data_IF_919449558204
#
_entry.id   IF_919449558204
#
_cell.length_a   1.000
_cell.length_b   1.000
_cell.length_c   1.000
_cell.angle_alpha   90.00
_cell.angle_beta   90.00
_cell.angle_gamma   90.00
#
_symmetry.space_group_name_H-M   'P 1'
#
loop_
_entity.id
_entity.type
_entity.pdbx_description
1 polymer ?
#
# COMPACT_ATOMS: atom_id res chain seq x y z
N UNK A 1 90.63 -26.90 -8.42
CA UNK A 1 89.70 -26.31 -7.87
C UNK A 1 88.90 -25.98 -8.89
N UNK A 2 87.89 -27.48 -8.56
CA UNK A 2 87.33 -28.13 -9.76
C UNK A 2 85.50 -27.61 -9.34
N UNK A 3 84.69 -26.59 -9.92
CA UNK A 3 83.33 -25.64 -9.49
C UNK A 3 82.27 -27.30 -9.95
N UNK A 4 81.60 -27.92 -8.83
CA UNK A 4 80.63 -28.62 -9.63
C UNK A 4 78.99 -28.11 -9.74
N UNK A 5 78.23 -27.62 -10.86
CA UNK A 5 77.61 -27.64 -11.20
C UNK A 5 76.24 -27.95 -11.06
N UNK A 6 75.50 -27.71 -9.99
CA UNK A 6 74.31 -28.67 -9.55
C UNK A 6 72.90 -28.10 -10.67
N UNK A 7 72.26 -29.17 -11.48
CA UNK A 7 71.08 -28.87 -12.17
C UNK A 7 70.22 -28.91 -11.75
N UNK A 8 69.29 -28.48 -10.89
CA UNK A 8 67.76 -28.64 -10.32
C UNK A 8 66.47 -29.02 -11.43
N UNK A 9 65.98 -29.80 -11.64
CA UNK A 9 65.21 -30.31 -11.97
C UNK A 9 64.00 -29.98 -11.26
N UNK A 10 63.13 -28.94 -11.88
CA UNK A 10 61.57 -28.61 -11.56
C UNK A 10 61.13 -28.82 -12.25
N UNK A 11 60.31 -30.20 -11.23
CA UNK A 11 58.72 -30.27 -11.80
C UNK A 11 57.76 -29.91 -11.48
N UNK A 12 57.10 -28.82 -12.27
CA UNK A 12 56.13 -28.74 -12.86
C UNK A 12 54.74 -29.52 -12.55
N UNK A 13 53.95 -29.32 -11.32
CA UNK A 13 53.23 -30.20 -10.71
C UNK A 13 52.24 -29.04 -11.62
N UNK A 14 51.18 -29.59 -12.53
CA UNK A 14 49.70 -28.54 -12.98
C UNK A 14 48.80 -28.98 -12.07
N UNK A 15 48.27 -28.36 -11.32
CA UNK A 15 46.72 -28.64 -10.76
C UNK A 15 46.15 -28.31 -11.45
N UNK A 16 45.41 -29.26 -11.79
CA UNK A 16 44.11 -28.73 -12.72
C UNK A 16 42.58 -28.84 -11.83
N UNK A 17 42.52 -27.43 -11.34
CA UNK A 17 41.50 -27.28 -10.39
C UNK A 17 40.12 -26.75 -11.19
N UNK A 18 39.95 -27.65 -11.04
CA UNK A 18 38.26 -28.36 -11.98
C UNK A 18 37.56 -27.37 -10.93
N UNK A 19 37.76 -25.79 -11.54
CA UNK A 19 36.36 -25.32 -11.10
C UNK A 19 34.99 -25.68 -11.58
N UNK A 20 34.24 -25.47 -10.22
CA UNK A 20 32.87 -26.07 -10.71
C UNK A 20 32.08 -24.28 -10.74
N UNK A 21 32.18 -23.52 -11.47
CA UNK A 21 32.13 -22.65 -12.21
C UNK A 21 30.88 -23.14 -12.76
N UNK A 22 29.65 -22.95 -12.17
CA UNK A 22 28.66 -23.51 -12.63
C UNK A 22 28.18 -22.09 -13.46
N UNK A 23 28.14 -22.59 -14.84
CA UNK A 23 27.68 -21.14 -15.22
C UNK A 23 25.73 -20.46 -15.18
N UNK A 24 26.04 -19.69 -15.42
CA UNK A 24 24.39 -19.05 -14.83
C UNK A 24 23.11 -20.21 -15.73
N UNK A 25 22.43 -20.85 -15.11
CA UNK A 25 21.70 -21.36 -16.17
C UNK A 25 20.81 -20.19 -16.57
N UNK A 26 20.83 -20.76 -18.52
CA UNK A 26 19.85 -19.88 -18.93
C UNK A 26 18.56 -20.32 -18.46
N UNK A 27 17.62 -18.99 -18.50
CA UNK A 27 16.56 -19.79 -18.45
C UNK A 27 15.48 -20.51 -19.22
N UNK A 28 14.53 -20.61 -18.99
CA UNK A 28 13.75 -21.24 -20.35
C UNK A 28 13.35 -20.54 -20.88
N UNK A 29 13.06 -20.59 -21.95
CA UNK A 29 12.61 -19.25 -23.36
C UNK A 29 11.21 -19.91 -23.85
N UNK A 30 10.66 -21.03 -23.56
CA UNK A 30 9.51 -21.67 -23.46
C UNK A 30 8.97 -21.83 -22.71
N UNK A 31 7.53 -22.40 -22.40
CA UNK A 31 6.96 -22.63 -21.20
C UNK A 31 6.48 -24.24 -21.46
N UNK A 32 7.28 -24.80 -20.05
CA UNK A 32 6.72 -25.99 -20.28
C UNK A 32 5.68 -26.25 -18.31
N UNK A 33 4.80 -26.89 -18.33
CA UNK A 33 3.94 -26.99 -17.28
C UNK A 33 4.77 -27.93 -16.45
N UNK A 34 4.83 -29.15 -17.01
CA UNK A 34 5.64 -30.09 -15.79
C UNK A 34 7.08 -29.87 -15.71
N UNK A 35 7.34 -28.72 -16.03
CA UNK A 35 9.08 -28.66 -15.25
C UNK A 35 8.84 -28.47 -13.68
N UNK A 36 9.93 -28.49 -12.81
CA UNK A 36 10.63 -28.09 -11.93
C UNK A 36 10.63 -26.69 -11.66
N UNK A 37 10.03 -25.79 -11.10
CA UNK A 37 10.24 -24.60 -10.67
C UNK A 37 10.04 -24.37 -9.26
N UNK A 38 11.36 -23.21 -9.02
CA UNK A 38 11.21 -22.56 -7.76
C UNK A 38 10.89 -21.02 -7.89
N UNK A 39 9.76 -20.64 -6.99
CA UNK A 39 9.47 -19.11 -6.92
C UNK A 39 9.86 -18.14 -6.01
N UNK A 40 10.09 -17.53 -6.16
CA UNK A 40 10.42 -16.30 -4.86
C UNK A 40 9.68 -15.28 -4.84
N UNK A 41 8.45 -15.54 -3.69
CA UNK A 41 7.98 -14.15 -2.96
C UNK A 41 7.59 -13.60 -2.21
N UNK A 42 7.93 -12.25 -1.99
CA UNK A 42 8.08 -10.91 -0.75
C UNK A 42 6.26 -11.05 -0.96
N UNK A 43 5.93 -10.91 0.22
CA UNK A 43 4.91 -10.72 0.33
C UNK A 43 3.95 -8.99 1.17
N UNK A 44 5.58 -8.47 1.20
CA UNK A 44 5.24 -7.13 2.23
C UNK A 44 4.31 -7.31 3.54
N UNK A 45 3.77 -8.45 3.78
CA UNK A 45 2.97 -9.00 5.00
C UNK A 45 4.05 -9.16 6.09
N UNK A 46 3.74 -9.21 7.58
CA UNK A 46 4.20 -9.34 8.73
C UNK A 46 3.03 -10.37 9.35
N UNK A 47 3.77 -11.34 10.23
CA UNK A 47 2.92 -11.87 11.92
C UNK A 47 2.08 -12.73 10.92
N UNK A 48 0.75 -12.83 11.42
CA UNK A 48 -0.50 -13.68 11.03
C UNK A 48 -1.19 -13.25 9.72
N UNK A 49 -1.03 -12.61 9.18
CA UNK A 49 -1.23 -11.80 7.65
C UNK A 49 -0.25 -12.77 6.94
N UNK A 50 1.61 -13.26 7.20
CA UNK A 50 2.12 -13.61 6.17
C UNK A 50 2.11 -14.84 6.61
N UNK A 51 1.58 -16.00 7.60
CA UNK A 51 1.24 -17.13 7.97
C UNK A 51 0.15 -17.54 7.27
N UNK A 52 -0.95 -16.66 7.30
CA UNK A 52 -1.71 -16.73 5.85
C UNK A 52 -1.76 -17.35 4.44
N UNK A 53 -0.24 -15.96 3.88
CA UNK A 53 0.34 -16.43 2.56
C UNK A 53 1.17 -17.55 2.43
N UNK A 54 1.70 -18.04 3.73
CA UNK A 54 2.23 -19.19 3.48
C UNK A 54 1.41 -20.37 3.40
N UNK A 55 0.21 -20.46 4.13
CA UNK A 55 -0.36 -21.61 4.03
C UNK A 55 -1.54 -21.39 2.52
N UNK A 56 -1.45 -20.10 2.08
CA UNK A 56 -2.35 -20.39 0.18
C UNK A 56 -1.06 -20.90 -0.42
N UNK A 57 0.32 -20.54 -0.08
CA UNK A 57 1.21 -20.84 -0.94
C UNK A 57 1.27 -22.18 -1.05
N UNK A 58 1.95 -22.99 0.15
CA UNK A 58 1.87 -24.42 0.49
C UNK A 58 0.72 -25.47 -0.13
N UNK A 59 -0.83 -24.47 -0.31
CA UNK A 59 -1.82 -25.34 -0.54
C UNK A 59 -1.76 -25.34 -2.46
N UNK A 60 -1.26 -23.77 -3.09
CA UNK A 60 -0.85 -24.03 -4.22
C UNK A 60 -0.09 -25.07 -4.70
N UNK A 61 0.71 -25.72 -3.96
CA UNK A 61 2.33 -26.29 -4.00
C UNK A 61 1.62 -27.81 -4.10
N UNK A 62 0.57 -27.77 -3.00
CA UNK A 62 0.21 -29.61 -3.11
C UNK A 62 -1.03 -29.29 -4.75
N UNK A 63 -1.58 -28.69 -5.01
CA UNK A 63 -2.24 -28.39 -6.44
C UNK A 63 -1.47 -29.08 -7.76
N UNK A 64 -0.04 -28.13 -7.31
CA UNK A 64 0.87 -28.55 -8.47
C UNK A 64 2.46 -28.81 -7.75
N UNK A 65 2.36 -30.08 -7.23
CA UNK A 65 3.74 -30.83 -6.84
C UNK A 65 5.28 -30.39 -8.00
N UNK A 66 5.01 -29.90 -8.99
CA UNK A 66 6.35 -29.76 -9.36
C UNK A 66 6.74 -27.54 -9.12
N UNK A 67 5.63 -27.04 -8.40
CA UNK A 67 5.81 -25.92 -8.33
C UNK A 67 6.62 -25.50 -6.78
N UNK A 68 7.67 -25.35 -6.00
CA UNK A 68 8.07 -24.82 -4.89
C UNK A 68 8.06 -23.37 -4.60
N UNK A 69 7.89 -22.87 -3.57
CA UNK A 69 7.09 -21.49 -3.58
C UNK A 69 7.92 -21.36 -2.30
N UNK A 70 9.14 -20.12 -2.07
CA UNK A 70 9.39 -19.40 -0.96
C UNK A 70 9.06 -18.37 -0.48
N UNK A 71 8.49 -18.22 0.00
CA UNK A 71 7.57 -17.13 0.64
C UNK A 71 8.92 -16.33 1.63
N UNK A 72 8.58 -14.94 1.83
CA UNK A 72 9.23 -14.06 2.86
C UNK A 72 8.57 -12.80 2.69
N UNK A 73 8.43 -12.39 3.93
CA UNK A 73 8.25 -10.80 4.35
C UNK A 73 8.20 -9.84 3.20
N UNK A 74 9.81 -9.65 2.78
CA UNK A 74 10.94 -8.98 1.80
C UNK A 74 11.59 -8.43 2.83
N UNK A 75 10.78 -7.42 3.12
CA UNK A 75 11.21 -6.32 4.05
C UNK A 75 10.14 -6.02 5.27
N UNK A 76 10.37 -5.39 6.38
CA UNK A 76 9.25 -5.10 7.28
C UNK A 76 8.65 -3.89 7.16
N UNK A 77 9.19 -2.96 6.58
CA UNK A 77 8.41 -1.51 6.38
C UNK A 77 8.25 -1.36 4.80
N UNK A 78 7.43 -0.52 4.16
CA UNK A 78 6.97 0.14 2.45
C UNK A 78 8.20 0.08 2.37
N UNK A 79 9.17 1.46 3.22
CA UNK A 79 9.61 2.17 2.09
C UNK A 79 11.34 1.24 2.35
N UNK A 80 11.38 0.25 2.89
CA UNK A 80 12.47 -1.08 2.58
C UNK A 80 11.89 -1.79 2.01
N UNK A 81 11.23 -2.67 1.43
CA UNK A 81 10.60 -2.81 0.91
C UNK A 81 11.26 -2.53 -0.86
N UNK A 82 10.46 -1.10 -1.10
CA UNK A 82 10.84 -0.45 -2.52
C UNK A 82 12.46 -0.29 -2.45
N UNK A 83 13.21 0.10 -1.55
CA UNK A 83 14.69 0.17 -1.59
C UNK A 83 14.89 -1.35 -1.78
N UNK A 84 14.71 -2.17 -1.05
CA UNK A 84 15.13 -3.53 -1.16
C UNK A 84 15.10 -4.05 -3.09
N UNK A 85 13.84 -3.65 -3.90
CA UNK A 85 13.46 -4.21 -4.86
C UNK A 85 14.29 -3.58 -5.83
N UNK A 86 14.87 -2.35 -5.56
CA UNK A 86 15.62 -1.56 -6.31
C UNK A 86 16.65 -1.71 -6.32
N UNK A 87 17.61 -2.20 -5.36
CA UNK A 87 18.82 -2.68 -5.20
C UNK A 87 18.22 -4.18 -5.74
N UNK A 88 17.51 -4.90 -6.16
CA UNK A 88 17.76 -6.13 -6.03
C UNK A 88 17.61 -6.01 -8.14
N UNK A 89 17.07 -5.21 -8.60
CA UNK A 89 16.94 -4.86 -9.96
C UNK A 89 18.47 -4.27 -10.19
N UNK A 90 19.26 -3.47 -9.76
CA UNK A 90 20.83 -3.29 -10.22
C UNK A 90 21.71 -3.99 -9.88
N UNK A 91 21.29 -4.97 -8.70
CA UNK A 91 22.22 -6.12 -9.14
C UNK A 91 22.05 -7.89 -9.49
N UNK A 92 20.83 -7.79 -10.05
CA UNK A 92 19.81 -9.05 -10.98
C UNK A 92 19.33 -9.96 -10.17
N UNK A 93 19.11 -9.55 -8.67
CA UNK A 93 18.81 -10.80 -7.56
C UNK A 93 17.39 -10.36 -7.29
N UNK A 94 16.12 -10.16 -7.89
CA UNK A 94 14.86 -9.99 -6.90
C UNK A 94 13.60 -11.11 -6.85
N UNK A 95 12.73 -10.58 -6.73
CA UNK A 95 11.80 -12.40 -6.39
C UNK A 95 11.10 -12.27 -7.80
N UNK A 96 10.31 -13.13 -7.84
CA UNK A 96 9.08 -13.59 -9.37
C UNK A 96 7.73 -12.97 -9.07
N UNK A 97 7.57 -12.71 -7.75
CA UNK A 97 6.32 -11.95 -7.31
C UNK A 97 6.55 -10.85 -6.21
N UNK A 98 6.22 -9.66 -5.74
CA UNK A 98 6.25 -8.62 -5.25
C UNK A 98 4.95 -8.08 -4.03
N UNK A 99 4.34 -7.88 -3.57
CA UNK A 99 3.55 -6.72 -2.81
C UNK A 99 4.22 -5.37 -3.46
N UNK A 100 3.54 -4.72 -3.91
CA UNK A 100 4.10 -3.31 -4.34
C UNK A 100 2.66 -2.30 -3.72
N UNK A 101 2.98 -0.98 -3.12
CA UNK A 101 1.88 -0.35 -2.91
C UNK A 101 1.60 0.22 -4.54
N UNK A 102 0.44 0.99 -5.06
CA UNK A 102 -0.08 1.30 -6.11
C UNK A 102 0.64 2.25 -6.60
N UNK A 103 1.58 3.38 -5.80
CA UNK A 103 1.92 4.27 -6.05
C UNK A 103 3.26 3.94 -6.53
N UNK A 104 3.73 2.67 -6.39
CA UNK A 104 5.01 2.47 -7.41
C UNK A 104 5.04 1.77 -8.94
N UNK A 105 3.72 1.96 -8.79
CA UNK A 105 3.40 0.69 -10.33
C UNK A 105 4.28 1.27 -11.68
N UNK A 106 4.39 3.10 -11.78
CA UNK A 106 5.04 3.64 -12.84
C UNK A 106 6.22 3.39 -12.93
N UNK A 107 6.84 3.73 -11.61
CA UNK A 107 8.33 3.25 -10.96
C UNK A 107 8.96 1.81 -11.10
N UNK A 108 8.15 0.63 -10.77
CA UNK A 108 8.70 -0.30 -11.58
C UNK A 108 8.44 -1.02 -12.45
N UNK A 109 7.51 -0.26 -13.28
CA UNK A 109 7.36 -0.77 -15.13
C UNK A 109 8.47 -0.06 -15.43
N UNK A 110 8.64 0.76 -15.51
CA UNK A 110 10.21 1.85 -16.03
C UNK A 110 11.25 1.46 -15.67
N UNK A 111 11.54 0.27 -14.57
CA UNK A 111 13.08 -0.43 -14.29
C UNK A 111 13.08 -1.54 -15.43
N UNK A 112 11.76 -1.79 -16.22
CA UNK A 112 11.88 -2.99 -17.58
C UNK A 112 12.20 -4.41 -16.44
N UNK A 113 11.90 -4.89 -15.60
CA UNK A 113 11.98 -5.72 -14.71
C UNK A 113 10.98 -6.33 -14.65
N UNK A 114 9.54 -5.64 -14.87
CA UNK A 114 8.06 -6.67 -14.51
C UNK A 114 7.86 -7.18 -15.71
N UNK A 115 6.92 -7.82 -15.31
CA UNK A 115 6.43 -9.40 -16.65
C UNK A 115 5.33 -8.27 -17.45
N UNK A 116 4.84 -8.42 -19.00
CA UNK A 116 3.71 -7.60 -19.25
C UNK A 116 2.77 -8.75 -19.29
N UNK A 117 1.91 -8.13 -18.69
CA UNK A 117 0.62 -9.04 -18.85
C UNK A 117 -0.65 -9.05 -19.43
N UNK A 118 -0.44 -7.97 -20.10
CA UNK A 118 -1.73 -7.01 -20.77
C UNK A 118 -2.55 -7.69 -21.80
N UNK A 119 -1.49 -8.54 -22.47
CA UNK A 119 -2.53 -9.93 -23.32
C UNK A 119 -3.10 -11.21 -22.43
N UNK A 120 -2.25 -11.28 -21.41
CA UNK A 120 -2.83 -12.49 -20.56
C UNK A 120 -4.15 -12.37 -19.95
N UNK A 121 -4.37 -10.87 -19.46
CA UNK A 121 -5.44 -10.58 -18.85
C UNK A 121 -6.94 -10.39 -19.75
N UNK A 122 -6.22 -10.22 -20.85
CA UNK A 122 -7.88 -10.74 -21.83
C UNK A 122 -8.28 -12.18 -21.75
N UNK A 123 -7.60 -13.02 -21.14
CA UNK A 123 -8.13 -14.21 -21.28
C UNK A 123 -9.31 -14.25 -20.30
N UNK A 124 -10.43 -14.62 -20.77
CA UNK A 124 -11.87 -14.67 -19.93
C UNK A 124 -11.71 -15.37 -18.72
N UNK A 125 -10.76 -16.67 -18.47
CA UNK A 125 -10.48 -17.12 -16.85
C UNK A 125 -10.15 -16.42 -15.93
N UNK A 126 -9.39 -15.11 -16.03
CA UNK A 126 -8.53 -14.20 -15.57
C UNK A 126 -9.90 -13.07 -14.59
N UNK A 127 -11.12 -12.92 -15.80
CA UNK A 127 -12.12 -12.14 -14.89
C UNK A 127 -11.50 -10.62 -14.78
N UNK A 128 -10.57 -10.26 -15.30
CA UNK A 128 -9.65 -8.85 -15.42
C UNK A 128 -11.15 -7.98 -14.93
N UNK A 129 -12.07 -7.70 -15.59
CA UNK A 129 -13.31 -6.80 -15.44
C UNK A 129 -14.06 -6.64 -13.74
N UNK A 130 -13.98 -7.84 -13.00
CA UNK A 130 -14.26 -7.86 -11.69
C UNK A 130 -13.54 -7.07 -10.67
N UNK A 131 -12.18 -6.62 -11.33
CA UNK A 131 -11.71 -5.96 -10.19
C UNK A 131 -12.19 -4.79 -10.76
N UNK A 132 -12.27 -3.30 -9.62
CA UNK A 132 -12.74 -2.43 -9.19
C UNK A 132 -11.73 -1.69 -10.38
N UNK A 133 -12.24 -0.73 -10.98
CA UNK A 133 -11.59 0.37 -12.30
C UNK A 133 -10.29 0.72 -12.16
N UNK A 134 -10.60 1.56 -10.72
CA UNK A 134 -9.36 2.41 -9.58
C UNK A 134 -8.08 1.04 -10.03
N UNK A 135 -8.12 0.00 -9.24
CA UNK A 135 -7.01 -1.44 -8.92
C UNK A 135 -6.96 -1.42 -10.55
N UNK A 136 -7.66 -1.48 -11.18
CA UNK A 136 -7.48 -1.71 -12.72
C UNK A 136 -6.24 -1.02 -13.88
N UNK A 137 -6.91 0.32 -13.37
CA UNK A 137 -5.67 1.67 -13.89
C UNK A 137 -4.71 1.15 -12.86
N UNK A 138 -4.46 1.39 -11.72
CA UNK A 138 -3.07 1.36 -10.68
C UNK A 138 -2.45 0.35 -11.82
N UNK A 139 -2.61 -1.39 -12.10
CA UNK A 139 -2.01 -2.15 -12.46
C UNK A 139 -1.67 -1.90 -13.84
N UNK A 140 -2.10 -1.05 -13.93
CA UNK A 140 -1.48 -0.75 -15.61
C UNK A 140 -1.21 0.46 -16.30
N UNK A 141 0.15 0.73 -15.90
CA UNK A 141 0.90 1.91 -16.06
C UNK A 141 1.42 1.97 -17.39
N UNK A 142 1.42 3.41 -17.97
CA UNK A 142 1.58 3.42 -19.38
C UNK A 142 1.12 2.10 -20.28
N UNK A 143 0.24 1.54 -20.04
CA UNK A 143 -0.92 1.14 -21.00
C UNK A 143 -0.39 -0.52 -20.29
N UNK A 144 0.77 -0.70 -19.56
CA UNK A 144 1.02 -2.02 -19.69
C UNK A 144 0.93 -2.97 -18.42
N UNK A 145 -0.08 -3.66 -17.87
CA UNK A 145 -0.43 -4.63 -17.09
C UNK A 145 0.80 -5.16 -16.52
N UNK A 146 0.86 -4.71 -14.84
CA UNK A 146 2.47 -5.30 -14.22
C UNK A 146 1.91 -6.12 -13.69
N UNK A 147 0.82 -6.44 -12.77
CA UNK A 147 0.60 -7.25 -12.08
C UNK A 147 -1.26 -7.02 -11.77
N UNK A 148 -1.21 -7.77 -10.58
CA UNK A 148 -3.20 -8.31 -10.62
C UNK A 148 -2.72 -7.36 -9.03
N UNK A 149 -4.50 -6.53 -9.00
CA UNK A 149 -4.66 -6.50 -7.56
C UNK A 149 -4.37 -7.14 -6.06
N UNK A 150 -3.42 -6.73 -5.14
CA UNK A 150 -3.45 -7.89 -3.97
C UNK A 150 -4.45 -7.45 -2.91
N UNK A 151 -4.85 -6.07 -2.59
CA UNK A 151 -5.95 -5.58 -2.00
C UNK A 151 -6.57 -4.24 -2.82
N UNK A 152 -7.76 -4.00 -2.11
CA UNK A 152 -8.34 -2.87 -2.47
C UNK A 152 -8.96 -2.01 -1.11
N UNK A 153 -9.09 -0.96 -0.91
CA UNK A 153 -8.92 0.08 0.71
C UNK A 153 -9.69 1.22 -0.17
N UNK A 154 -10.16 1.95 1.33
CA UNK A 154 -10.82 3.02 1.01
C UNK A 154 -10.20 3.37 2.30
N UNK A 155 -10.19 5.33 2.93
CA UNK A 155 -9.93 5.60 3.80
C UNK A 155 -11.26 6.26 4.32
N UNK A 156 -11.70 5.19 5.53
CA UNK A 156 -13.26 5.58 6.02
C UNK A 156 -13.25 6.12 7.48
N UNK A 157 -14.43 7.14 8.61
CA UNK A 157 -14.63 7.23 9.58
C UNK A 157 -14.76 6.31 10.37
N UNK A 158 -13.86 6.37 11.21
CA UNK A 158 -14.13 5.28 12.56
C UNK A 158 -14.34 6.15 13.44
N UNK A 159 -15.08 5.76 14.51
CA UNK A 159 -14.97 6.52 15.52
C UNK A 159 -15.59 5.34 17.11
N UNK A 160 -15.62 5.58 18.35
CA UNK A 160 -15.26 5.15 19.09
C UNK A 160 -16.88 5.54 19.99
N UNK A 161 -17.75 4.55 20.35
CA UNK A 161 -18.92 4.55 20.64
C UNK A 161 -18.94 4.98 22.14
N UNK A 162 -18.15 4.23 22.91
CA UNK A 162 -17.57 4.47 24.48
C UNK A 162 -17.66 5.84 24.63
N UNK A 163 -16.51 6.32 23.83
CA UNK A 163 -16.51 7.93 24.25
C UNK A 163 -17.01 8.65 23.70
N UNK A 164 -18.04 8.65 22.69
CA UNK A 164 -18.97 9.13 21.99
C UNK A 164 -20.32 9.54 23.32
N UNK A 165 -20.44 8.20 23.48
CA UNK A 165 -21.71 7.92 25.10
C UNK A 165 -21.39 8.80 26.12
N UNK A 166 -20.02 8.46 26.22
CA UNK A 166 -19.50 8.99 27.80
C UNK A 166 -19.50 10.49 27.83
N UNK A 167 -19.27 11.42 26.60
CA UNK A 167 -19.47 12.94 26.70
C UNK A 167 -20.74 13.35 26.09
N UNK A 168 -21.69 12.56 25.26
CA UNK A 168 -22.92 12.54 24.86
C UNK A 168 -22.62 13.71 23.43
N UNK A 169 -22.34 12.83 22.92
CA UNK A 169 -21.85 13.49 21.07
C UNK A 169 -22.78 12.45 20.11
N UNK A 170 -23.26 13.04 19.27
CA UNK A 170 -24.29 12.80 18.18
C UNK A 170 -23.33 11.06 17.91
N UNK A 171 -23.50 10.31 17.31
CA UNK A 171 -22.65 9.29 16.14
C UNK A 171 -22.51 9.89 14.79
N UNK A 172 -21.70 10.18 14.19
CA UNK A 172 -21.38 10.57 12.37
C UNK A 172 -22.34 9.86 11.94
N UNK A 173 -23.00 11.25 11.21
CA UNK A 173 -24.10 10.43 9.72
C UNK A 173 -23.09 10.27 8.63
N UNK A 174 -23.77 9.60 7.16
CA UNK A 174 -23.30 9.69 6.17
C UNK A 174 -23.24 11.53 5.52
N UNK A 175 -24.10 12.23 5.93
CA UNK A 175 -24.04 13.84 5.74
C UNK A 175 -22.96 15.12 6.49
N UNK A 176 -22.39 14.05 7.96
CA UNK A 176 -21.47 15.25 8.40
C UNK A 176 -20.51 15.58 7.19
N UNK A 177 -20.40 17.04 7.85
CA UNK A 177 -19.50 17.82 7.19
C UNK A 177 -18.05 17.30 8.63
N UNK A 178 -16.68 18.49 7.76
CA UNK A 178 -15.35 18.41 8.66
C UNK A 178 -15.94 19.36 9.47
N UNK A 179 -16.93 20.48 9.30
CA UNK A 179 -16.85 21.48 10.32
C UNK A 179 -17.60 20.58 11.84
N UNK A 180 -18.63 19.74 11.72
CA UNK A 180 -18.83 19.03 12.56
C UNK A 180 -18.00 17.60 13.02
N UNK A 181 -16.94 17.43 12.02
CA UNK A 181 -15.90 16.35 12.77
C UNK A 181 -15.23 17.30 13.79
N UNK A 182 -14.87 18.55 13.51
CA UNK A 182 -14.02 19.17 14.80
C UNK A 182 -14.91 20.08 15.77
N UNK A 183 -15.80 19.73 15.55
CA UNK A 183 -16.70 19.99 16.57
C UNK A 183 -16.61 19.06 17.77
N UNK A 184 -16.90 17.75 16.87
CA UNK A 184 -17.09 16.44 18.01
C UNK A 184 -15.76 16.00 18.32
N UNK A 185 -14.28 16.52 17.57
CA UNK A 185 -13.11 16.36 18.03
C UNK A 185 -12.48 17.08 19.39
N UNK A 186 -13.08 18.22 19.64
CA UNK A 186 -12.91 19.37 20.63
C UNK A 186 -14.05 18.87 21.90
N UNK A 187 -14.92 18.42 21.38
CA UNK A 187 -15.47 17.91 22.85
C UNK A 187 -14.92 16.62 23.12
N UNK A 188 -14.80 15.49 22.18
CA UNK A 188 -14.00 14.63 22.74
C UNK A 188 -12.94 14.68 23.72
N UNK A 189 -12.22 15.75 23.13
CA UNK A 189 -10.87 15.71 23.98
C UNK A 189 -10.56 16.22 25.34
N UNK A 190 -9.86 15.15 26.38
CA UNK A 190 -9.64 15.56 27.56
C UNK A 190 -8.09 15.12 27.53
N UNK A 191 -7.91 16.39 27.82
CA UNK A 191 -6.50 16.65 28.16
C UNK A 191 -5.87 15.74 29.57
N UNK A 192 -6.64 16.07 30.45
CA UNK A 192 -6.48 15.48 31.51
C UNK A 192 -6.67 14.31 31.61
N UNK A 193 -6.89 13.13 30.90
CA UNK A 193 -7.71 11.88 30.87
C UNK A 193 -6.35 11.41 29.75
N UNK A 194 -6.04 12.20 29.16
CA UNK A 194 -4.83 11.98 28.23
C UNK A 194 -6.06 11.06 26.65
N UNK A 195 -7.33 12.08 26.78
CA UNK A 195 -7.96 11.26 25.48
C UNK A 195 -7.74 12.74 24.68
N UNK A 196 -7.24 12.31 23.26
CA UNK A 196 -7.93 13.04 21.71
C UNK A 196 -8.95 12.66 20.77
N UNK A 197 -9.40 13.98 20.49
CA UNK A 197 -10.63 13.53 19.93
C UNK A 197 -10.18 13.38 18.59
N UNK A 198 -9.53 13.46 17.71
CA UNK A 198 -9.22 12.52 16.59
C UNK A 198 -7.07 12.08 16.58
N UNK A 199 -6.69 11.89 15.39
CA UNK A 199 -5.24 11.40 15.39
C UNK A 199 -4.80 11.87 14.18
N UNK A 200 -3.50 12.36 13.64
CA UNK A 200 -3.12 13.18 12.38
C UNK A 200 -1.75 12.18 12.27
N UNK A 201 -1.65 11.47 11.21
CA UNK A 201 0.19 11.38 11.20
C UNK A 201 1.08 12.16 10.62
N UNK A 202 2.18 12.62 11.49
CA UNK A 202 3.18 13.54 11.35
C UNK A 202 4.24 13.19 10.86
N UNK A 203 4.55 11.89 10.38
CA UNK A 203 6.12 10.88 10.61
C UNK A 203 6.37 11.86 8.84
N UNK A 204 5.90 12.76 8.25
CA UNK A 204 5.98 12.51 6.68
C UNK A 204 6.08 11.52 5.49
N UNK A 205 5.68 10.73 5.60
CA UNK A 205 5.40 9.20 5.11
C UNK A 205 4.33 9.61 4.11
N UNK A 206 4.13 8.71 3.62
CA UNK A 206 3.03 8.44 2.52
C UNK A 206 1.55 8.47 2.83
N UNK A 207 1.93 7.74 4.77
CA UNK A 207 0.34 8.08 5.87
C UNK A 207 0.37 9.42 5.66
N UNK A 208 0.76 10.35 6.12
CA UNK A 208 0.47 11.57 6.50
C UNK A 208 0.08 12.46 5.28
N UNK A 209 0.44 12.16 3.56
CA UNK A 209 -0.03 12.92 2.75
C UNK A 209 -1.44 12.02 1.82
N UNK A 210 -1.83 11.04 2.40
CA UNK A 210 -2.26 10.15 1.80
C UNK A 210 -4.37 10.60 2.57
N UNK A 211 -3.82 10.71 3.93
CA UNK A 211 -5.15 11.57 4.72
C UNK A 211 -5.57 12.68 4.36
N UNK A 212 -4.73 13.43 3.44
CA UNK A 212 -4.65 14.89 3.03
C UNK A 212 -5.26 15.05 1.77
N UNK A 213 -4.80 13.93 0.54
CA UNK A 213 -5.72 14.28 -0.26
C UNK A 213 -6.98 14.16 -0.56
N UNK A 214 -7.83 13.42 0.16
CA UNK A 214 -9.13 13.42 0.30
C UNK A 214 -9.55 15.68 0.54
N UNK A 215 -8.89 15.71 2.10
CA UNK A 215 -9.43 17.32 1.73
C UNK A 215 -9.05 17.89 1.07
N UNK A 216 -7.93 18.05 0.29
CA UNK A 216 -7.46 18.40 -0.90
C UNK A 216 -8.84 18.56 -2.09
N UNK A 217 -9.05 17.45 -2.31
CA UNK A 217 -10.30 17.02 -3.79
C UNK A 217 -11.39 17.27 -3.57
N UNK A 218 -12.00 17.40 -1.85
CA UNK A 218 -13.26 17.80 -2.13
C UNK A 218 -13.55 19.37 -1.94
N UNK A 219 -12.32 20.06 -1.50
CA UNK A 219 -12.14 21.58 -1.82
C UNK A 219 -11.49 22.01 -3.48
N UNK A 220 -11.57 20.97 -4.35
CA UNK A 220 -11.27 21.48 -5.29
C UNK A 220 -10.27 21.36 -6.29
N UNK A 221 -9.40 20.85 -5.16
CA UNK A 221 -8.23 20.99 -5.49
C UNK A 221 -7.20 19.87 -6.50
N UNK A 222 -6.41 20.03 -6.78
CA UNK A 222 -5.30 18.48 -7.27
C UNK A 222 -4.12 18.31 -6.85
N UNK A 223 -3.57 17.49 -7.09
CA UNK A 223 -2.37 16.39 -6.39
C UNK A 223 -1.28 17.62 -7.53
N UNK A 224 -1.62 17.46 -8.41
CA UNK A 224 -0.76 17.63 -10.01
C UNK A 224 -1.59 18.26 -11.03
N UNK A 225 -1.33 19.14 -11.94
CA UNK A 225 -1.39 19.84 -12.80
C UNK A 225 -2.15 18.63 -14.11
N UNK A 226 -2.97 18.82 -15.07
CA UNK A 226 -3.36 18.36 -15.92
C UNK A 226 -2.30 17.20 -16.77
N UNK A 227 -1.28 18.18 -17.06
CA UNK A 227 -0.49 17.12 -17.98
C UNK A 227 1.00 16.35 -16.75
N UNK A 228 0.67 16.53 -15.36
CA UNK A 228 1.59 15.55 -14.49
C UNK A 228 2.31 15.61 -14.57
N UNK A 229 2.94 17.07 -15.14
CA UNK A 229 4.30 17.99 -14.52
C UNK A 229 4.95 18.68 -13.46
N UNK A 230 3.58 19.22 -12.88
CA UNK A 230 3.92 19.84 -11.93
C UNK A 230 3.00 20.03 -10.67
N UNK A 231 3.37 20.66 -9.87
CA UNK A 231 2.51 20.47 -8.65
C UNK A 231 1.18 21.56 -8.68
N UNK A 232 0.31 20.86 -7.93
CA UNK A 232 -0.95 21.91 -8.38
C UNK A 232 -1.75 22.46 -6.59
N UNK A 233 -0.97 20.89 -5.78
CA UNK A 233 -1.60 21.11 -4.51
C UNK A 233 -1.18 22.49 -3.53
N UNK A 234 -0.10 22.96 -4.26
CA UNK A 234 -0.35 24.26 -3.12
C UNK A 234 -1.06 25.45 -3.57
N UNK A 235 -1.97 25.22 -4.14
CA UNK A 235 -3.54 26.25 -4.60
C UNK A 235 -4.47 26.46 -3.35
N UNK A 236 -4.96 27.17 -3.63
CA UNK A 236 -5.72 27.63 -2.38
C UNK A 236 -6.79 26.55 -1.48
N UNK A 237 -7.49 25.44 -2.37
CA UNK A 237 -7.90 24.43 -2.09
C UNK A 237 -6.84 23.62 -0.78
N UNK A 238 -5.76 23.50 -1.56
CA UNK A 238 -5.03 22.84 -0.36
C UNK A 238 -4.31 23.88 0.87
N UNK A 239 -4.21 24.82 1.03
CA UNK A 239 -3.65 25.41 1.69
C UNK A 239 -4.85 25.62 2.72
N UNK A 240 -6.02 25.67 2.74
CA UNK A 240 -7.22 25.73 3.26
C UNK A 240 -7.67 24.60 3.68
N UNK A 241 -7.21 23.22 3.28
CA UNK A 241 -7.31 22.09 3.74
C UNK A 241 -6.29 22.02 5.31
N UNK A 242 -5.15 22.53 4.56
CA UNK A 242 -4.37 22.44 5.48
C UNK A 242 -4.07 23.51 6.34
N UNK A 243 -5.18 24.60 6.33
CA UNK A 243 -5.52 25.77 7.67
C UNK A 243 -6.35 24.88 8.63
N UNK A 244 -7.23 24.31 7.96
CA UNK A 244 -8.09 23.41 8.56
C UNK A 244 -7.48 22.27 9.49
N UNK A 245 -6.22 21.46 9.26
CA UNK A 245 -5.79 20.40 10.18
C UNK A 245 -4.86 21.10 11.22
N UNK A 246 -4.10 22.28 10.88
CA UNK A 246 -3.73 23.17 11.75
C UNK A 246 -4.35 23.89 12.59
N UNK A 247 -5.46 24.64 12.37
CA UNK A 247 -6.90 24.88 13.45
C UNK A 247 -6.96 23.52 14.64
N UNK A 248 -6.96 22.24 14.16
CA UNK A 248 -7.49 21.17 14.91
C UNK A 248 -6.08 20.49 15.71
N UNK A 249 -4.95 20.84 15.25
CA UNK A 249 -3.54 20.47 15.72
C UNK A 249 -3.44 21.20 17.09
N UNK A 250 -2.97 22.92 16.28
CA UNK A 250 -2.29 24.07 17.14
C UNK A 250 -3.40 24.80 17.86
N UNK A 251 -4.31 24.93 17.41
CA UNK A 251 -5.35 25.83 18.24
C UNK A 251 -6.54 25.24 18.88
N UNK A 252 -6.87 23.96 18.26
CA UNK A 252 -8.25 23.26 19.45
C UNK A 252 -7.31 22.86 20.11
N UNK A 253 -6.35 22.04 19.77
CA UNK A 253 -5.38 21.05 20.35
C UNK A 253 -5.98 19.51 20.55
N UNK A 254 -6.80 19.23 19.76
CA UNK A 254 -7.71 18.21 19.44
C UNK A 254 -7.21 16.66 19.20
N UNK A 255 -6.09 16.86 18.16
CA UNK A 255 -5.34 15.84 17.58
C UNK A 255 -4.08 15.46 18.12
N UNK A 256 -4.18 14.30 18.35
CA UNK A 256 -2.82 13.31 18.34
C UNK A 256 -1.89 13.21 17.24
N UNK A 257 -1.13 13.79 17.11
CA UNK A 257 0.10 13.72 16.07
C UNK A 257 1.24 12.87 16.51
N UNK A 258 0.84 11.78 15.58
CA UNK A 258 1.88 10.45 15.22
C UNK A 258 3.14 10.42 14.84
N UNK A 259 3.73 10.46 15.15
CA UNK A 259 5.48 10.40 14.79
C UNK A 259 5.90 9.51 13.68
N UNK A 260 5.48 8.23 13.92
CA UNK A 260 5.34 6.82 13.61
C UNK A 260 4.69 6.02 12.81
N UNK A 261 3.15 6.64 12.68
CA UNK A 261 2.25 6.03 11.57
C UNK A 261 1.84 4.95 12.15
N UNK A 262 2.41 4.26 13.22
CA UNK A 262 2.12 2.78 13.91
C UNK A 262 0.88 3.26 15.32
N UNK A 263 0.82 4.53 16.03
CA UNK A 263 0.32 4.40 17.12
C UNK A 263 -1.07 4.63 16.95
N UNK A 264 -1.48 5.66 16.52
CA UNK A 264 -2.67 6.40 16.40
C UNK A 264 -3.67 5.27 16.24
N UNK A 265 -3.44 3.98 15.70
CA UNK A 265 -5.02 2.78 15.68
C UNK A 265 -4.75 2.13 17.09
N UNK A 266 -3.45 1.56 17.62
CA UNK A 266 -3.90 1.32 18.71
C UNK A 266 -4.17 1.93 19.72
N UNK A 267 -4.05 3.22 20.01
CA UNK A 267 -4.52 3.86 21.14
C UNK A 267 -6.14 4.00 20.59
N UNK A 268 -6.61 4.01 19.33
CA UNK A 268 -7.50 3.95 19.11
C UNK A 268 -8.82 2.91 19.42
N UNK A 269 -7.78 1.98 19.57
CA UNK A 269 -8.51 0.43 20.06
C UNK A 269 -8.47 0.97 21.38
N UNK A 270 -7.48 1.08 22.35
CA UNK A 270 -7.09 1.18 23.83
C UNK A 270 -8.57 2.81 24.52
N UNK A 271 -9.49 2.95 23.52
CA UNK A 271 -10.23 4.16 23.50
C UNK A 271 -9.55 5.30 24.31
N UNK A 272 -8.03 5.58 23.63
CA UNK A 272 -7.85 6.79 24.02
C UNK A 272 -7.78 8.31 23.13
N UNK A 273 -8.19 7.58 22.12
CA UNK A 273 -8.80 8.76 20.47
C UNK A 273 -10.12 8.70 20.02
N UNK A 274 -10.74 9.57 20.11
CA UNK A 274 -12.68 9.80 19.62
C UNK A 274 -12.78 9.24 18.67
N UNK A 275 -12.17 9.64 17.31
CA UNK A 275 -12.07 9.08 16.45
C UNK A 275 -10.76 8.95 15.33
N UNK A 276 -10.87 8.29 14.54
CA UNK A 276 -9.69 7.92 13.22
C UNK A 276 -10.17 7.97 11.86
N UNK A 277 -9.27 8.62 10.86
CA UNK A 277 -9.62 8.32 9.49
C UNK A 277 -8.80 7.66 9.30
N UNK A 278 -9.09 6.04 8.76
CA UNK A 278 -8.73 5.00 8.42
C UNK A 278 -9.32 4.05 7.87
N UNK A 279 -8.67 3.08 7.58
CA UNK A 279 -8.97 2.37 6.12
C UNK A 279 -9.39 0.37 7.07
N UNK A 280 -10.07 -0.33 6.31
CA UNK A 280 -10.27 -1.66 6.42
C UNK A 280 -9.27 -2.83 6.99
N UNK A 281 -8.09 -2.29 7.23
CA UNK A 281 -6.76 -3.59 7.67
C UNK A 281 -6.69 -3.16 8.98
N UNK A 282 -7.70 -2.24 9.69
CA UNK A 282 -7.88 -1.82 10.98
C UNK A 282 -8.32 -2.40 11.48
N UNK A 283 -9.49 -2.98 10.80
CA UNK A 283 -10.71 -3.85 11.76
C UNK A 283 -10.75 -5.73 12.19
N UNK A 284 -9.25 -5.60 11.96
CA UNK A 284 -8.84 -6.90 12.45
C UNK A 284 -8.32 -6.79 14.06
N UNK A 285 -7.16 -5.50 13.95
CA UNK A 285 -6.84 -5.40 15.36
C UNK A 285 -8.35 -4.78 16.32
N UNK A 286 -9.32 -4.40 15.98
CA UNK A 286 -9.88 -3.49 16.48
C UNK A 286 -10.52 -4.87 17.17
N UNK A 287 -11.59 -5.87 16.04
CA UNK A 287 -11.66 -7.39 16.60
C UNK A 287 -11.28 -7.41 18.00
N UNK A 288 -9.92 -7.77 17.27
CA UNK A 288 -8.76 -8.49 18.47
C UNK A 288 -9.49 -7.98 20.00
N UNK A 289 -8.91 -6.63 20.09
CA UNK A 289 -9.06 -5.75 21.13
C UNK A 289 -10.53 -5.84 21.48
N UNK A 290 -11.78 -6.14 21.01
CA UNK A 290 -12.95 -5.90 21.22
C UNK A 290 -13.33 -4.70 21.16
N UNK A 291 -12.80 -3.55 20.43
CA UNK A 291 -13.35 -2.37 20.37
C UNK A 291 -14.39 -2.17 19.85
N UNK A 292 -15.71 -0.83 21.05
CA UNK A 292 -16.75 -0.43 20.37
C UNK A 292 -16.86 0.59 19.43
N UNK A 293 -16.75 0.30 17.98
CA UNK A 293 -16.85 1.24 17.13
C UNK A 293 -17.81 1.26 16.48
N UNK A 294 -17.80 2.19 15.48
CA UNK A 294 -18.80 2.59 14.30
C UNK A 294 -17.76 3.12 12.97
N UNK A 295 -18.58 2.96 12.08
CA UNK A 295 -17.65 3.00 10.70
C UNK A 295 -18.68 4.52 10.19
N UNK A 296 -18.23 4.95 9.44
CA UNK A 296 -18.70 6.18 8.58
C UNK A 296 -18.26 6.65 7.22
N UNK A 297 -19.09 7.70 5.84
CA UNK A 297 -18.18 8.03 5.33
C UNK A 297 -17.45 9.24 5.60
N UNK A 298 -15.93 9.62 5.52
CA UNK A 298 -15.39 10.80 5.51
C UNK A 298 -16.57 11.74 5.67
N UNK A 299 -16.30 12.75 6.65
CA UNK A 299 -16.97 14.16 6.36
C UNK A 299 -16.45 14.69 5.04
N UNK A 300 -17.75 15.88 4.43
CA UNK A 300 -17.89 16.06 3.47
C UNK A 300 -17.54 17.60 3.47
N UNK A 301 -17.11 17.77 1.90
CA UNK A 301 -17.33 19.78 1.67
C UNK A 301 -18.35 19.63 0.44
N UNK A 302 -19.17 20.74 1.26
CA UNK A 302 -20.11 20.92 -0.03
C UNK A 302 -21.21 19.85 -0.61
N UNK A 303 -21.34 18.74 0.60
CA UNK A 303 -22.03 17.42 0.14
C UNK A 303 -20.63 16.36 -0.94
N UNK A 304 -20.02 16.57 -0.70
CA UNK A 304 -18.84 15.95 -1.47
C UNK A 304 -18.30 14.77 -0.71
N UNK A 305 -18.32 13.55 -0.54
CA UNK A 305 -17.61 12.80 0.36
C UNK A 305 -16.59 12.14 0.01
N UNK A 306 -16.09 12.84 -0.86
CA UNK A 306 -14.99 12.07 -1.51
C UNK A 306 -13.61 11.33 -0.37
N UNK A 307 -13.10 9.99 -0.91
CA UNK A 307 -12.61 9.22 -0.41
C UNK A 307 -11.19 8.66 -1.38
N UNK A 308 -9.87 8.99 -1.05
CA UNK A 308 -9.13 7.93 -1.60
C UNK A 308 -8.72 6.69 -1.44
N UNK A 309 -8.94 5.94 -2.91
CA UNK A 309 -8.83 4.56 -2.75
C UNK A 309 -7.29 4.50 -2.72
N UNK A 310 -6.51 3.32 -2.43
CA UNK A 310 -4.71 3.09 -2.29
C UNK A 310 -4.87 0.81 -2.93
N UNK A 311 -5.20 0.83 -4.20
CA UNK A 311 -5.16 -0.50 -4.47
C UNK A 311 -3.55 -0.96 -4.61
N UNK A 312 -3.18 -1.73 -4.04
CA UNK A 312 -2.32 -2.56 -4.12
C UNK A 312 -2.31 -3.44 -4.87
N UNK A 313 -0.70 -4.26 -5.30
CA UNK A 313 -0.39 -5.00 -6.41
C UNK A 313 0.23 -6.07 -5.83
N UNK A 314 0.00 -7.47 -6.30
CA UNK A 314 1.18 -8.42 -6.86
C UNK A 314 1.56 -8.27 -7.92
N UNK A 315 2.89 -7.69 -8.03
CA UNK A 315 3.23 -7.36 -9.56
C UNK A 315 4.73 -8.03 -9.57
N UNK A 316 4.60 -8.64 -10.56
CA UNK A 316 5.23 -10.01 -11.56
C UNK A 316 6.74 -9.86 -11.93
N UNK A 317 7.55 -10.28 -11.65
CA UNK A 317 9.25 -9.88 -12.29
C UNK A 317 9.33 -10.57 -13.19
N UNK A 318 10.31 -9.96 -14.26
CA UNK A 318 10.74 -11.20 -15.55
C UNK A 318 12.41 -11.42 -15.20
N UNK A 319 12.41 -12.64 -14.81
CA UNK A 319 13.56 -13.28 -14.23
C UNK A 319 14.06 -14.11 -15.29
N UNK A 320 13.66 -13.98 -16.54
CA UNK A 320 14.58 -14.91 -18.12
C UNK A 320 14.21 -15.99 -18.16
N UNK A 321 13.41 -16.65 -16.99
CA UNK A 321 12.38 -17.82 -17.44
C UNK A 321 11.22 -18.29 -17.56
N UNK A 322 11.07 -18.60 -18.48
CA UNK A 322 9.38 -18.47 -18.90
C UNK A 322 8.59 -19.59 -18.18
N UNK A 323 9.46 -20.92 -17.57
CA UNK A 323 8.61 -21.44 -16.61
C UNK A 323 8.38 -20.30 -14.99
N UNK A 324 9.30 -20.27 -14.67
CA UNK A 324 8.57 -19.09 -13.50
C UNK A 324 7.53 -17.97 -13.72
N UNK A 325 7.89 -17.23 -14.85
CA UNK A 325 6.72 -16.40 -14.99
C UNK A 325 5.10 -17.02 -15.34
N UNK A 326 5.45 -18.18 -15.97
CA UNK A 326 4.52 -19.04 -16.13
C UNK A 326 3.49 -19.21 -14.69
N UNK A 327 4.56 -19.85 -13.92
CA UNK A 327 3.85 -20.35 -12.68
C UNK A 327 4.09 -19.09 -11.81
N UNK A 328 3.81 -17.72 -11.93
CA UNK A 328 3.62 -16.87 -11.03
C UNK A 328 2.58 -15.85 -11.21
N UNK A 329 2.77 -16.28 -12.67
CA UNK A 329 1.28 -15.85 -12.93
C UNK A 329 -0.21 -16.70 -12.72
N UNK A 330 0.16 -17.85 -12.67
CA UNK A 330 -0.86 -19.09 -12.20
C UNK A 330 -1.04 -19.18 -11.02
N UNK A 331 -0.36 -18.89 -9.96
CA UNK A 331 -0.38 -18.25 -8.69
C UNK A 331 -0.94 -17.46 -8.22
N UNK A 332 -0.88 -16.13 -8.67
CA UNK A 332 -1.38 -14.78 -8.53
C UNK A 332 -2.95 -14.79 -9.31
N UNK A 333 -3.08 -15.62 -10.64
CA UNK A 333 -4.94 -15.82 -10.57
C UNK A 333 -4.91 -16.42 -9.60
N UNK A 334 -4.77 -17.36 -9.55
CA UNK A 334 -5.35 -18.28 -8.31
C UNK A 334 -5.55 -17.50 -6.77
N UNK A 335 -4.83 -16.93 -6.60
CA UNK A 335 -4.33 -16.29 -5.31
C UNK A 335 -5.56 -14.75 -5.47
N UNK A 336 -5.79 -14.31 -6.64
CA UNK A 336 -7.16 -13.20 -6.81
C UNK A 336 -7.68 -13.97 -7.11
N UNK A 337 -8.44 -14.92 -7.04
CA UNK A 337 -9.65 -15.08 -7.67
C UNK A 337 -10.55 -15.18 -6.46
N UNK A 338 -11.90 -15.02 -6.41
CA UNK A 338 -13.14 -14.83 -5.31
C UNK A 338 -12.71 -15.63 -4.31
N UNK A 339 -12.32 -16.95 -4.53
CA UNK A 339 -12.60 -17.97 -3.36
C UNK A 339 -11.03 -18.06 -2.77
N UNK A 340 -9.70 -17.48 -3.33
CA UNK A 340 -8.17 -17.38 -3.00
C UNK A 340 -8.35 -15.83 -2.47
N UNK A 341 -9.06 -14.47 -2.78
CA UNK A 341 -9.19 -13.30 -2.07
C UNK A 341 -9.50 -14.19 -0.87
N UNK A 342 -11.22 -14.57 -0.46
CA UNK A 342 -12.22 -14.83 0.48
C UNK A 342 -10.53 -15.76 1.61
N UNK A 343 -9.80 -16.13 1.23
CA UNK A 343 -9.18 -16.91 1.98
C UNK A 343 -8.07 -15.78 2.90
N UNK A 344 -7.55 -14.59 1.93
CA UNK A 344 -6.80 -13.83 2.76
C UNK A 344 -7.56 -12.51 2.46
N UNK A 345 -7.79 -11.64 1.83
CA UNK A 345 -8.43 -10.34 2.35
C UNK A 345 -9.63 -10.71 3.12
N UNK A 346 -10.57 -11.40 2.94
CA UNK A 346 -12.06 -10.85 3.75
C UNK A 346 -11.43 -11.73 5.54
N UNK A 347 -10.65 -12.49 5.46
CA UNK A 347 -9.86 -12.95 6.77
C UNK A 347 -9.04 -11.77 7.87
N UNK A 348 -8.59 -11.10 6.59
CA UNK A 348 -7.95 -9.60 7.53
C UNK A 348 -8.62 -8.60 7.62
N UNK A 349 -9.77 -8.70 7.16
CA UNK A 349 -10.79 -7.40 7.65
C UNK A 349 -10.75 -6.60 6.21
N UNK A 350 -9.45 -6.77 5.24
CA UNK A 350 -10.02 -6.60 3.87
C UNK A 350 -10.64 -6.44 3.15
N UNK A 351 -10.98 -5.51 1.82
CA UNK A 351 -12.31 -4.93 1.11
C UNK A 351 -12.28 -6.11 0.28
N UNK A 352 -13.41 -6.72 -0.56
CA UNK A 352 -13.21 -7.85 -1.60
C UNK A 352 -12.61 -7.24 -2.62
N UNK A 353 -11.49 -8.16 -3.46
CA UNK A 353 -11.11 -6.87 -4.75
C UNK A 353 -12.23 -7.66 -5.72
N UNK A 354 -13.14 -8.66 -6.26
CA UNK A 354 -13.89 -9.12 -6.75
C UNK A 354 -15.38 -8.45 -6.71
N UNK A 355 -16.19 -8.26 -7.83
CA UNK A 355 -17.51 -8.10 -7.19
C UNK A 355 -18.26 -9.40 -7.30
N UNK A 356 -17.67 -10.27 -7.52
CA UNK A 356 -18.16 -11.38 -7.11
C UNK A 356 -18.02 -12.35 -5.97
N UNK A 357 -16.94 -11.99 -5.26
CA UNK A 357 -16.96 -12.70 -3.99
C UNK A 357 -18.06 -11.71 -2.78
N UNK A 358 -19.21 -10.83 -3.25
CA UNK A 358 -20.10 -10.52 -2.61
C UNK A 358 -21.38 -11.47 -2.40
N UNK A 359 -20.99 -12.68 -3.45
CA UNK A 359 -22.10 -13.83 -3.65
C UNK A 359 -21.52 -14.98 -2.77
N UNK A 360 -19.96 -14.91 -2.20
CA UNK A 360 -19.78 -15.96 -1.58
C UNK A 360 -20.47 -16.08 0.15
N UNK A 361 -20.49 -17.08 1.01
CA UNK A 361 -20.93 -17.85 1.79
C UNK A 361 -20.01 -16.68 2.70
N UNK A 362 -18.65 -16.57 2.31
CA UNK A 362 -17.84 -16.08 3.34
C UNK A 362 -17.95 -14.81 3.51
N UNK A 363 -18.38 -13.89 2.42
CA UNK A 363 -18.65 -12.49 2.49
C UNK A 363 -19.78 -12.09 3.58
N UNK A 364 -20.80 -13.01 3.96
CA UNK A 364 -21.52 -12.99 4.88
C UNK A 364 -21.08 -13.03 6.48
N UNK A 365 -20.04 -14.32 6.44
CA UNK A 365 -19.71 -14.24 7.83
C UNK A 365 -18.22 -13.25 7.83
N UNK A 366 -17.84 -12.52 6.60
CA UNK A 366 -16.92 -11.60 7.27
C UNK A 366 -17.58 -10.44 7.41
N UNK A 367 -18.85 -9.91 6.77
CA UNK A 367 -19.72 -8.54 7.10
C UNK A 367 -20.52 -8.87 8.43
N UNK A 368 -20.60 -9.91 9.29
CA UNK A 368 -21.16 -10.04 10.51
C UNK A 368 -19.58 -9.99 11.46
N UNK A 369 -18.71 -10.32 11.21
CA UNK A 369 -17.29 -10.27 11.78
C UNK A 369 -16.91 -8.86 11.90
N UNK A 370 -16.45 -8.31 10.86
CA UNK A 370 -16.77 -6.73 11.25
C UNK A 370 -17.48 -5.86 11.04
N UNK A 371 -18.34 -5.37 11.99
CA UNK A 371 -19.22 -4.69 11.84
C UNK A 371 -18.82 -2.99 11.02
N UNK A 372 -19.70 -2.52 10.54
CA UNK A 372 -19.53 -1.38 9.83
C UNK A 372 -18.41 -1.53 8.38
N UNK A 373 -17.80 -2.53 7.84
CA UNK A 373 -17.58 -2.99 6.78
C UNK A 373 -18.09 -2.70 5.43
N UNK A 374 -19.42 -3.23 5.55
CA UNK A 374 -20.46 -2.73 4.18
C UNK A 374 -20.70 -1.05 4.22
N UNK A 375 -20.57 -0.48 5.05
CA UNK A 375 -19.73 1.20 4.79
C UNK A 375 -18.81 1.75 4.65
N UNK A 376 -17.90 0.64 4.13
CA UNK A 376 -16.39 0.76 3.50
C UNK A 376 -16.69 0.27 2.34
N UNK A 377 -17.00 -0.90 2.14
CA UNK A 377 -17.64 -1.46 0.83
C UNK A 377 -18.04 -0.64 -0.16
N UNK A 378 -19.34 -0.25 0.33
CA UNK A 378 -20.42 1.18 -0.28
C UNK A 378 -19.27 2.65 -0.28
N UNK A 379 -18.64 2.76 0.39
CA UNK A 379 -17.56 4.07 0.23
C UNK A 379 -16.17 3.94 -0.60
N UNK A 380 -16.35 3.04 -1.37
CA UNK A 380 -15.73 2.85 -2.42
C UNK A 380 -16.26 3.33 -3.92
N UNK A 381 -17.60 3.75 -3.87
CA UNK A 381 -18.18 4.69 -4.53
C UNK A 381 -17.89 6.18 -4.31
N UNK A 382 -17.23 6.83 -3.55
CA UNK A 382 -16.40 7.96 -3.60
C UNK A 382 -15.22 7.72 -3.57
N UNK A 383 -14.50 7.10 -4.23
CA UNK A 383 -13.27 7.10 -4.36
C UNK A 383 -13.13 7.53 -5.93
N UNK A 384 -13.11 8.15 -6.48
CA UNK A 384 -13.44 9.14 -7.31
C UNK A 384 -12.23 9.54 -8.19
N UNK A 385 -11.35 9.54 -7.22
CA UNK A 385 -10.06 9.65 -8.33
C UNK A 385 -8.59 9.05 -7.57
N UNK A 386 -7.64 8.72 -8.42
CA UNK A 386 -6.63 8.34 -7.82
C UNK A 386 -5.80 8.89 -7.72
N UNK A 387 -4.80 8.31 -6.73
CA UNK A 387 -3.47 9.14 -6.57
C UNK A 387 -2.47 9.03 -8.37
N UNK A 388 -1.67 10.23 -8.23
CA UNK A 388 -0.73 10.29 -9.58
C UNK A 388 -0.08 8.76 -9.67
N UNK A 389 0.47 8.49 -10.62
CA UNK A 389 1.47 7.18 -11.02
C UNK A 389 2.76 7.63 -11.85
N UNK A 390 3.02 8.91 -11.68
CA UNK A 390 4.14 9.37 -11.90
C UNK A 390 5.14 8.93 -11.53
N UNK A 391 6.02 8.66 -12.34
CA UNK A 391 7.95 8.03 -11.64
C UNK A 391 7.93 8.61 -10.24
N UNK A 392 8.26 10.35 -10.23
CA UNK A 392 8.33 11.69 -9.04
C UNK A 392 8.07 11.50 -8.17
N UNK A 393 6.27 10.81 -8.18
CA UNK A 393 5.22 10.78 -7.09
C UNK A 393 5.71 10.27 -5.72
N UNK A 394 6.51 9.61 -5.41
CA UNK A 394 7.20 8.98 -4.02
C UNK A 394 7.90 10.29 -3.17
N UNK A 395 8.60 10.80 -3.84
CA UNK A 395 9.60 11.96 -3.96
C UNK A 395 8.74 12.81 -3.37
N UNK A 396 7.69 13.45 -4.27
CA UNK A 396 6.94 14.72 -4.03
C UNK A 396 6.02 13.92 -2.99
N UNK A 397 5.60 13.35 -2.79
CA UNK A 397 5.07 12.68 -1.34
C UNK A 397 5.22 13.03 -0.12
N UNK A 398 6.92 12.26 0.36
CA UNK A 398 7.60 13.11 1.02
C UNK A 398 7.78 14.60 1.00
N UNK A 399 7.95 14.82 0.11
CA UNK A 399 8.13 16.69 0.54
C UNK A 399 6.79 17.23 1.12
N UNK A 400 5.71 16.71 0.43
CA UNK A 400 3.59 17.38 1.15
C UNK A 400 4.10 16.82 2.45
N UNK A 401 4.13 15.26 2.85
CA UNK A 401 4.28 15.12 4.26
C UNK A 401 5.49 15.98 5.19
N UNK A 402 6.19 16.14 4.54
CA UNK A 402 7.31 17.00 5.42
C UNK A 402 6.68 18.31 5.89
N UNK A 403 6.36 18.96 4.58
CA UNK A 403 4.96 20.41 4.85
C UNK A 403 4.28 20.08 5.94
N UNK A 404 3.00 18.95 5.48
CA UNK A 404 2.08 18.76 6.68
C UNK A 404 2.48 18.70 7.77
N UNK A 405 3.75 18.06 8.21
CA UNK A 405 4.26 17.59 9.63
C UNK A 405 4.55 19.33 9.97
N UNK A 406 5.34 19.75 9.45
CA UNK A 406 5.99 21.31 10.09
C UNK A 406 4.33 21.86 9.98
N UNK A 407 3.25 21.89 9.87
CA UNK A 407 2.39 22.97 9.89
C UNK A 407 1.55 22.42 10.85
N UNK A 408 1.38 21.38 11.14
CA UNK A 408 0.70 20.27 12.56
C UNK A 408 1.25 20.56 13.85
N UNK A 409 2.78 20.73 13.50
CA UNK A 409 3.66 20.97 14.98
C UNK A 409 3.96 23.00 14.85
N UNK A 410 2.82 23.15 14.19
CA UNK A 410 3.03 24.57 14.11
C UNK A 410 4.46 25.39 13.94
N UNK A 411 5.34 25.10 13.56
CA UNK A 411 6.69 25.65 13.09
C UNK A 411 6.33 25.96 11.42
N UNK A 412 5.33 26.01 10.72
CA UNK A 412 4.99 26.98 9.47
C UNK A 412 3.71 27.02 9.22
N UNK A 413 3.66 28.32 8.64
CA UNK A 413 2.40 28.17 7.84
C UNK A 413 2.14 27.92 6.64
N UNK A 414 0.69 27.09 6.77
CA UNK A 414 0.82 26.56 5.38
C UNK A 414 0.55 26.24 3.76
N UNK A 415 0.55 27.72 3.39
CA UNK A 415 1.09 28.68 2.16
C UNK A 415 2.50 28.51 1.84
N UNK A 416 3.44 28.63 2.95
CA UNK A 416 4.66 28.79 3.13
C UNK A 416 4.97 27.30 2.70
N UNK A 417 4.21 26.63 3.92
CA UNK A 417 5.38 24.88 3.71
C UNK A 417 4.74 23.84 2.75
N UNK A 418 3.32 24.63 1.69
CA UNK A 418 2.97 23.89 0.71
C UNK A 418 4.04 23.98 -0.69
N UNK A 419 4.28 25.70 -0.80
CA UNK A 419 5.34 26.28 -2.05
C UNK A 419 6.26 25.54 -2.01
N UNK A 420 7.11 25.45 -0.79
CA UNK A 420 8.53 25.23 -0.56
C UNK A 420 8.43 23.58 -0.97
N UNK A 421 7.62 22.86 -0.28
CA UNK A 421 7.04 21.09 -1.16
C UNK A 421 6.70 21.41 -2.91
N UNK A 422 6.36 22.13 -3.24
CA UNK A 422 6.25 22.30 -4.52
C UNK A 422 7.37 22.59 -5.49
N UNK A 423 8.26 23.41 -5.16
CA UNK A 423 9.70 23.42 -5.36
C UNK A 423 10.71 22.54 -5.34
N UNK A 424 10.56 22.19 -4.01
CA UNK A 424 11.15 20.89 -3.90
C UNK A 424 10.63 19.68 -4.74
N UNK A 425 9.62 19.24 -5.16
CA UNK A 425 8.67 18.29 -5.62
C UNK A 425 9.36 18.88 -7.46
N UNK A 426 9.64 19.81 -7.74
CA UNK A 426 9.51 20.09 -9.00
C UNK A 426 10.94 19.54 -9.88
N UNK A 427 12.01 19.09 -9.43
CA UNK A 427 13.13 18.21 -9.81
C UNK A 427 12.30 16.83 -10.15
N UNK A 428 12.00 16.35 -9.02
CA UNK A 428 11.48 14.83 -9.40
C UNK A 428 9.77 14.62 -10.04
N UNK A 429 9.58 15.68 -10.55
CA UNK A 429 8.66 15.70 -11.55
C UNK A 429 8.73 16.02 -12.91
N UNK A 430 9.76 16.71 -13.16
CA UNK A 430 10.76 16.74 -14.28
C UNK A 430 11.57 15.78 -15.03
N UNK A 431 11.97 14.72 -14.35
CA UNK A 431 12.49 13.58 -14.45
C UNK A 431 11.93 12.27 -14.76
N UNK A 432 10.54 12.18 -14.89
CA UNK A 432 9.58 11.64 -15.31
C UNK A 432 8.88 11.55 -16.95
#
# INVERSE_FOLDING_TARGET
>A
MRRRTAVALVTAIILAAAGCGGSPQEGAKTVDPQAKVKLTWWTGQTADAEKILEGLAAEFTKKHPNVTIDVSSGASTTDELLQKLSAGFASGVYPDISYSFGNWASQLQESGKTLDLTEKVKDPAVKWDEFAASARATATPNGQVIGFPALVDNLSLLYNKKLFDAKNVPYPTDEWTWDDFRAAAKKLTDPAAKIYGTAYSVSGSEDTTWHFWPLLWQRGGAILSQDQKQAAFNGQAGVDALEFLRAMAVDDKSVYLDQTDERYAPLFGDGRIGMIINGPWTLFDLKQKKTDYGVAFLPGTNGDHQTVSGPDLWTLFDNGDANRAYWSFELIKWLTSAEGDSQWNLVQGNLPLRTSETSLPAYQDYVKEYPGVEKMVANMANAKQARPTVSGYVEMSRHVGEAIAKVLQGASAPKAALDEAATKSAQALAGG
#
